data_IF_829788850126
#
_entry.id   IF_829788850126
#
_cell.length_a   1.000
_cell.length_b   1.000
_cell.length_c   1.000
_cell.angle_alpha   90.00
_cell.angle_beta   90.00
_cell.angle_gamma   90.00
#
_symmetry.space_group_name_H-M   'P 1'
#
loop_
_entity.id
_entity.type
_entity.pdbx_description
1 polymer ?
#
# COMPACT_ATOMS: atom_id res chain seq x y z
N UNK A 1 41.18 -60.74 -18.41
CA UNK A 1 40.91 -59.59 -18.07
C UNK A 1 39.65 -58.35 -17.85
N UNK A 2 39.10 -58.47 -19.22
CA UNK A 2 38.40 -57.61 -19.62
C UNK A 2 37.09 -57.77 -19.14
N UNK A 3 36.63 -58.87 -18.87
CA UNK A 3 35.12 -59.43 -18.89
C UNK A 3 35.10 -59.10 -16.98
N UNK A 4 35.77 -59.54 -16.45
CA UNK A 4 35.49 -59.18 -14.87
C UNK A 4 35.21 -57.65 -14.55
N UNK A 5 36.22 -56.61 -15.29
CA UNK A 5 35.69 -55.10 -15.54
C UNK A 5 34.15 -54.61 -15.53
N UNK A 6 34.22 -55.04 -16.86
CA UNK A 6 32.35 -55.21 -17.49
C UNK A 6 31.53 -55.68 -16.43
N UNK A 7 31.32 -56.70 -15.73
CA UNK A 7 30.30 -57.00 -15.03
C UNK A 7 30.03 -56.32 -13.78
N UNK A 8 31.75 -56.42 -13.06
CA UNK A 8 31.78 -54.99 -11.81
C UNK A 8 30.95 -53.54 -12.07
N UNK A 9 31.33 -52.71 -13.45
CA UNK A 9 30.74 -51.69 -14.39
C UNK A 9 29.35 -51.85 -14.24
N UNK A 10 28.80 -52.75 -14.80
CA UNK A 10 27.62 -53.16 -14.87
C UNK A 10 26.37 -53.27 -13.62
N UNK A 11 26.80 -53.91 -12.65
CA UNK A 11 26.61 -54.09 -11.45
C UNK A 11 26.30 -52.82 -10.78
N UNK A 12 27.54 -52.01 -10.72
CA UNK A 12 27.76 -50.15 -9.84
C UNK A 12 26.24 -49.54 -11.20
N UNK A 13 26.38 -49.37 -11.66
CA UNK A 13 25.45 -48.68 -12.78
C UNK A 13 24.00 -49.30 -12.41
N UNK A 14 23.16 -50.62 -12.62
CA UNK A 14 22.55 -51.13 -11.89
C UNK A 14 21.88 -50.82 -10.26
N UNK A 15 22.99 -51.02 -9.24
CA UNK A 15 23.00 -50.37 -8.62
C UNK A 15 22.47 -49.05 -7.83
N UNK A 16 23.23 -47.64 -8.48
CA UNK A 16 22.95 -46.50 -8.58
C UNK A 16 21.47 -46.45 -9.13
N UNK A 17 20.86 -46.68 -10.02
CA UNK A 17 19.60 -46.82 -11.00
C UNK A 17 18.64 -47.49 -9.73
N UNK A 18 18.84 -48.55 -9.16
CA UNK A 18 18.29 -48.59 -7.56
C UNK A 18 17.82 -47.91 -6.83
N UNK A 19 19.21 -47.01 -6.42
CA UNK A 19 19.11 -45.99 -5.78
C UNK A 19 18.28 -44.65 -5.71
N UNK A 20 18.32 -44.71 -7.21
CA UNK A 20 18.18 -43.34 -7.57
C UNK A 20 16.51 -43.59 -7.38
N UNK A 21 15.87 -44.73 -8.33
CA UNK A 21 14.25 -44.87 -7.91
C UNK A 21 14.00 -45.27 -6.63
N UNK A 22 14.45 -46.14 -5.27
CA UNK A 22 14.31 -45.40 -4.25
C UNK A 22 14.21 -44.22 -3.96
N UNK A 23 15.43 -43.52 -3.96
CA UNK A 23 14.78 -41.98 -3.51
C UNK A 23 14.03 -41.57 -4.21
N UNK A 24 13.32 -41.54 -5.62
CA UNK A 24 12.37 -40.88 -5.87
C UNK A 24 10.96 -41.62 -5.18
N UNK A 25 10.66 -42.73 -5.06
CA UNK A 25 9.82 -43.31 -4.41
C UNK A 25 9.85 -42.78 -2.70
N UNK A 26 10.95 -42.30 -2.34
CA UNK A 26 11.24 -42.01 -0.78
C UNK A 26 10.59 -40.19 -0.74
N UNK A 27 10.97 -39.51 -1.95
CA UNK A 27 10.55 -38.34 -1.85
C UNK A 27 9.42 -38.02 -2.25
N UNK A 28 8.53 -39.17 -3.01
CA UNK A 28 7.06 -39.60 -3.32
C UNK A 28 6.21 -39.78 -1.87
N UNK A 29 6.86 -40.31 -1.08
CA UNK A 29 6.45 -40.80 0.44
C UNK A 29 6.53 -39.55 1.03
N UNK A 30 7.70 -38.68 1.02
CA UNK A 30 7.89 -37.66 2.02
C UNK A 30 7.05 -36.69 1.36
N UNK A 31 6.15 -36.52 0.15
CA UNK A 31 5.30 -35.51 -0.43
C UNK A 31 3.89 -35.99 0.23
N UNK A 32 4.03 -36.95 0.37
CA UNK A 32 2.51 -37.79 0.25
C UNK A 32 1.68 -37.04 1.51
N UNK A 33 2.20 -36.77 2.33
CA UNK A 33 1.27 -36.47 3.93
C UNK A 33 2.00 -34.53 4.09
N UNK A 34 1.02 -34.22 3.05
CA UNK A 34 0.16 -32.89 3.44
C UNK A 34 -1.12 -33.20 3.51
N UNK A 35 -1.57 -33.68 4.84
CA UNK A 35 -3.01 -33.76 4.90
C UNK A 35 -4.00 -32.21 4.95
N UNK A 36 -4.47 -32.22 3.26
CA UNK A 36 -5.33 -31.39 3.56
C UNK A 36 -6.73 -31.87 4.16
N UNK A 37 -6.90 -31.94 5.41
CA UNK A 37 -8.15 -31.90 6.09
C UNK A 37 -9.47 -31.49 5.41
N UNK A 38 -10.24 -32.04 4.61
CA UNK A 38 -11.64 -31.38 4.07
C UNK A 38 -12.49 -32.28 5.08
N UNK A 39 -13.08 -31.16 5.58
CA UNK A 39 -14.57 -31.40 6.77
C UNK A 39 -15.89 -30.96 5.92
N UNK A 40 -16.90 -31.79 6.00
CA UNK A 40 -18.04 -31.58 5.34
C UNK A 40 -19.03 -30.82 6.33
N UNK A 41 -18.37 -29.50 7.33
CA UNK A 41 -19.34 -28.84 7.94
C UNK A 41 -19.20 -27.44 7.66
N UNK A 42 -20.00 -26.78 7.45
CA UNK A 42 -20.13 -25.35 6.46
C UNK A 42 -19.83 -24.56 8.12
N UNK A 43 -18.76 -23.72 7.89
CA UNK A 43 -18.78 -22.62 9.17
C UNK A 43 -19.29 -21.71 8.90
N UNK A 44 -20.08 -21.02 10.05
CA UNK A 44 -20.94 -19.87 10.21
C UNK A 44 -19.88 -18.68 9.95
N UNK A 45 -20.36 -18.49 8.43
CA UNK A 45 -18.93 -17.14 7.77
C UNK A 45 -19.32 -15.58 7.96
N UNK A 46 -18.47 -14.72 9.00
CA UNK A 46 -18.75 -13.68 9.23
C UNK A 46 -18.14 -12.72 8.33
N UNK A 47 -19.06 -11.83 7.85
CA UNK A 47 -18.27 -10.37 7.11
C UNK A 47 -17.48 -9.86 7.88
N UNK A 48 -16.48 -8.87 7.64
CA UNK A 48 -15.77 -7.96 8.24
C UNK A 48 -16.53 -6.58 8.83
N UNK A 49 -17.21 -5.77 10.07
CA UNK A 49 -17.82 -5.40 10.22
C UNK A 49 -16.33 -3.53 10.09
N UNK A 50 -15.24 -3.24 9.80
CA UNK A 50 -14.33 -2.96 9.79
C UNK A 50 -13.33 -3.22 9.01
N UNK A 51 -12.31 -2.52 8.56
CA UNK A 51 -11.21 -2.38 7.48
C UNK A 51 -10.05 -3.00 8.64
N UNK A 52 -9.94 -3.54 9.77
CA UNK A 52 -9.18 -4.56 10.52
C UNK A 52 -9.55 -5.64 11.18
N UNK A 53 -9.28 -6.75 11.54
CA UNK A 53 -9.60 -7.73 11.83
C UNK A 53 -8.94 -8.84 12.58
N UNK A 54 -9.27 -9.24 14.25
CA UNK A 54 -7.85 -9.82 14.69
C UNK A 54 -7.94 -11.27 14.11
N UNK A 55 -6.82 -11.83 13.96
CA UNK A 55 -6.98 -13.59 14.02
C UNK A 55 -7.18 -14.37 15.12
N UNK A 56 -8.16 -14.92 15.34
CA UNK A 56 -8.03 -15.48 16.08
C UNK A 56 -6.59 -16.31 16.71
N UNK A 57 -7.24 -16.84 18.11
CA UNK A 57 -6.07 -17.35 18.53
C UNK A 57 -4.70 -16.94 18.77
N UNK A 58 -4.35 -15.22 18.37
CA UNK A 58 -3.18 -14.87 18.84
C UNK A 58 -3.50 -13.21 18.93
N UNK A 59 -2.44 -12.56 19.17
CA UNK A 59 -2.52 -10.86 18.55
C UNK A 59 -2.13 -10.23 17.33
N UNK A 60 -2.48 -11.39 16.38
CA UNK A 60 -2.19 -11.09 15.11
C UNK A 60 -3.34 -10.40 14.56
N UNK A 61 -3.46 -8.85 13.48
CA UNK A 61 -4.23 -8.91 12.82
C UNK A 61 -4.25 -8.77 11.06
N UNK A 62 -5.57 -9.18 10.27
CA UNK A 62 -5.57 -9.40 9.56
C UNK A 62 -6.28 -8.04 8.58
N UNK A 63 -5.57 -7.29 7.43
CA UNK A 63 -6.40 -5.93 6.98
C UNK A 63 -7.27 -6.33 5.88
N UNK A 64 -6.53 -7.06 4.35
CA UNK A 64 -7.28 -6.80 3.27
C UNK A 64 -6.48 -7.84 2.51
N UNK A 65 -7.30 -9.08 1.29
CA UNK A 65 -6.78 -10.15 0.97
C UNK A 65 -7.12 -10.02 -0.76
N UNK A 66 -6.15 -9.93 -1.78
CA UNK A 66 -5.45 -10.36 -2.97
C UNK A 66 -5.20 -11.44 -3.48
N UNK A 67 -5.79 -11.21 -4.67
CA UNK A 67 -5.51 -12.74 -5.49
C UNK A 67 -3.86 -12.10 -6.21
N UNK A 68 -2.85 -12.95 -5.97
CA UNK A 68 -1.38 -11.94 -6.56
C UNK A 68 -0.82 -12.81 -7.49
N UNK A 69 -1.83 -12.45 -9.27
CA UNK A 69 -1.15 -13.17 -10.38
C UNK A 69 0.31 -13.32 -10.74
N UNK A 70 1.33 -12.50 -9.84
CA UNK A 70 2.36 -12.35 -10.20
C UNK A 70 3.37 -14.17 -9.63
N UNK A 71 2.31 -14.24 -8.69
CA UNK A 71 2.98 -15.42 -7.68
C UNK A 71 1.51 -16.52 -8.09
N UNK A 72 1.57 -16.92 -9.32
CA UNK A 72 0.53 -18.01 -9.72
C UNK A 72 -0.89 -17.95 -9.18
N UNK A 73 -1.03 -16.99 -8.85
CA UNK A 73 -2.63 -16.42 -8.31
C UNK A 73 -2.95 -16.75 -7.06
N UNK A 74 -1.48 -16.79 -6.04
CA UNK A 74 -1.74 -16.65 -4.50
C UNK A 74 -2.21 -15.91 -4.49
N UNK A 75 -3.06 -16.37 -2.64
CA UNK A 75 -3.72 -15.29 -2.19
C UNK A 75 -2.93 -14.74 -1.14
N UNK A 76 -2.58 -13.66 -1.13
CA UNK A 76 -1.71 -12.58 -0.13
C UNK A 76 -2.68 -11.97 0.32
N UNK A 77 -2.81 -12.07 2.21
CA UNK A 77 -3.05 -11.21 3.02
C UNK A 77 -2.55 -10.25 3.38
N UNK A 78 -2.86 -9.12 3.43
CA UNK A 78 -2.37 -7.95 4.12
C UNK A 78 -2.08 -8.04 5.59
N UNK A 79 -1.25 -8.07 6.97
CA UNK A 79 -1.49 -8.14 7.66
C UNK A 79 -0.48 -7.19 9.09
N UNK A 80 -0.78 -7.45 10.45
CA UNK A 80 -0.29 -6.92 11.02
C UNK A 80 0.13 -7.44 11.92
N UNK A 81 1.47 -8.28 12.59
CA UNK A 81 1.95 -9.60 13.20
C UNK A 81 2.83 -8.85 13.88
N UNK A 82 2.44 -9.56 15.38
CA UNK A 82 3.56 -9.19 16.41
C UNK A 82 4.81 -10.13 16.12
N UNK A 83 6.38 -9.23 16.12
CA UNK A 83 7.01 -10.37 16.01
C UNK A 83 8.04 -11.49 17.23
N UNK A 84 6.90 -11.07 18.47
CA UNK A 84 7.41 -11.98 19.42
C UNK A 84 6.23 -13.22 19.56
N UNK A 85 5.51 -13.55 18.39
CA UNK A 85 4.28 -14.32 18.69
C UNK A 85 4.74 -15.25 16.92
N UNK A 86 5.84 -16.70 17.27
CA UNK A 86 6.03 -17.23 15.96
C UNK A 86 5.47 -18.43 16.05
N UNK A 87 4.28 -18.57 16.39
CA UNK A 87 3.04 -19.74 15.96
C UNK A 87 2.39 -19.46 14.60
N UNK A 88 2.48 -20.76 13.99
CA UNK A 88 2.08 -21.01 12.66
C UNK A 88 0.57 -20.43 12.73
N UNK A 89 0.61 -19.86 11.44
CA UNK A 89 -1.02 -19.17 10.89
C UNK A 89 -0.98 -20.32 10.00
N UNK A 90 -2.67 -19.98 9.37
CA UNK A 90 -3.32 -21.02 8.91
C UNK A 90 -4.59 -20.45 7.88
N UNK A 91 -3.97 -20.65 6.71
CA UNK A 91 -5.27 -20.20 5.26
C UNK A 91 -6.26 -20.99 5.94
N UNK A 92 -7.75 -20.19 5.79
CA UNK A 92 -8.91 -21.19 5.54
C UNK A 92 -9.88 -20.13 3.77
N UNK A 93 -9.57 -20.94 3.07
CA UNK A 93 -10.09 -20.28 1.89
C UNK A 93 -11.43 -21.28 1.37
N UNK A 94 -12.35 -20.13 0.99
CA UNK A 94 -13.96 -20.55 0.88
C UNK A 94 -14.14 -20.16 -0.45
N UNK A 95 -15.02 -21.06 -1.26
CA UNK A 95 -15.43 -20.60 -2.77
C UNK A 95 -16.98 -20.06 -2.28
N UNK A 96 -17.50 -19.19 -3.27
CA UNK A 96 -18.98 -18.36 -2.89
C UNK A 96 -19.50 -19.69 -3.47
N UNK A 97 -20.64 -20.13 -2.77
CA UNK A 97 -21.77 -20.48 -2.84
C UNK A 97 -22.87 -20.07 -4.20
N UNK A 98 -22.70 -19.10 -4.81
CA UNK A 98 -23.31 -18.64 -5.62
C UNK A 98 -23.46 -18.12 -7.04
N UNK A 99 -21.75 -19.22 -7.32
CA UNK A 99 -21.66 -18.79 -8.64
C UNK A 99 -21.98 -19.52 -9.79
N UNK A 100 -22.80 -20.51 -9.42
CA UNK A 100 -23.57 -21.64 -10.66
C UNK A 100 -24.80 -21.91 -10.24
N UNK A 101 -25.65 -20.40 -10.58
CA UNK A 101 -27.13 -20.52 -10.40
C UNK A 101 -27.72 -21.14 -12.11
N UNK A 102 -26.95 -22.28 -12.68
CA UNK A 102 -27.39 -22.80 -14.12
C UNK A 102 -26.58 -23.97 -14.33
N UNK A 103 -26.42 -24.95 -13.16
CA UNK A 103 -26.14 -26.46 -13.43
C UNK A 103 -26.95 -27.08 -12.59
N UNK A 104 -27.78 -27.87 -13.50
CA UNK A 104 -28.97 -28.86 -12.89
C UNK A 104 -28.74 -29.28 -11.57
N UNK A 105 -29.25 -29.60 -10.57
CA UNK A 105 -28.85 -29.55 -9.32
C UNK A 105 -29.51 -31.38 -9.11
N UNK A 106 -28.99 -32.35 -9.60
CA UNK A 106 -28.57 -33.59 -9.47
C UNK A 106 -27.10 -34.53 -9.94
N UNK A 107 -26.20 -34.32 -9.17
CA UNK A 107 -25.13 -34.88 -9.02
C UNK A 107 -24.32 -34.56 -7.90
N UNK A 108 -24.06 -36.00 -7.25
CA UNK A 108 -23.27 -35.49 -5.84
C UNK A 108 -22.06 -34.84 -5.82
N UNK A 109 -22.40 -33.33 -5.48
CA UNK A 109 -21.08 -32.30 -5.23
C UNK A 109 -21.14 -31.05 -4.55
N UNK A 110 -20.94 -31.08 -3.26
CA UNK A 110 -21.76 -29.52 -2.23
C UNK A 110 -21.45 -28.50 -2.29
N UNK A 111 -22.01 -27.44 -2.08
CA UNK A 111 -22.31 -25.86 -2.08
C UNK A 111 -21.30 -25.54 -0.64
N UNK A 112 -20.05 -25.01 -0.68
CA UNK A 112 -19.16 -24.09 0.09
C UNK A 112 -18.13 -25.00 1.21
N UNK A 113 -17.14 -25.81 0.34
CA UNK A 113 -16.46 -26.46 1.03
C UNK A 113 -15.11 -25.19 0.91
N UNK A 114 -14.73 -25.16 2.40
CA UNK A 114 -13.84 -24.50 2.50
C UNK A 114 -12.10 -25.29 2.79
N UNK A 115 -10.82 -24.77 2.36
CA UNK A 115 -9.90 -25.94 2.40
C UNK A 115 -9.16 -24.69 3.62
N UNK A 116 -8.21 -25.85 4.25
CA UNK A 116 -7.53 -25.39 5.39
C UNK A 116 -6.01 -26.20 5.00
N UNK A 117 -5.01 -24.87 4.81
CA UNK A 117 -3.57 -25.37 5.16
C UNK A 117 -2.52 -24.17 5.84
N UNK A 118 -1.30 -24.45 6.19
CA UNK A 118 -0.61 -23.73 6.41
C UNK A 118 -0.16 -22.94 5.43
N UNK A 119 -0.33 -21.36 6.01
CA UNK A 119 0.26 -20.00 5.38
C UNK A 119 1.57 -19.73 5.15
N UNK A 120 2.37 -18.92 4.48
CA UNK A 120 3.50 -18.07 4.51
C UNK A 120 3.75 -17.11 5.26
N UNK A 121 4.28 -16.53 6.17
CA UNK A 121 4.17 -15.75 6.64
C UNK A 121 5.35 -15.09 6.43
N UNK A 122 5.33 -13.39 5.39
CA UNK A 122 6.25 -12.68 5.03
C UNK A 122 6.18 -11.35 5.95
N UNK A 123 7.50 -11.14 7.29
CA UNK A 123 7.32 -9.96 7.39
C UNK A 123 7.82 -9.19 6.85
N UNK A 124 7.73 -7.60 6.61
CA UNK A 124 8.28 -6.89 6.22
C UNK A 124 9.56 -6.00 6.85
N UNK A 125 10.71 -6.23 5.71
CA UNK A 125 12.08 -6.02 6.94
C UNK A 125 11.93 -4.32 7.12
N UNK A 126 11.00 -3.63 7.14
CA UNK A 126 11.31 -2.18 7.94
C UNK A 126 10.23 -2.41 8.68
N UNK A 127 10.95 -2.57 10.06
CA UNK A 127 10.02 -2.66 11.11
C UNK A 127 10.32 -1.16 12.61
N UNK A 128 11.21 -0.35 11.68
CA UNK A 128 11.78 0.65 12.23
C UNK A 128 11.52 0.37 14.31
N UNK A 129 11.93 -1.22 14.32
CA UNK A 129 12.13 -1.33 15.63
C UNK A 129 10.82 -2.24 16.85
N UNK A 130 9.55 -1.81 15.80
CA UNK A 130 8.37 -1.79 16.55
C UNK A 130 7.91 -3.65 17.02
N UNK A 131 7.13 -3.62 17.51
CA UNK A 131 6.96 -4.87 18.06
C UNK A 131 5.95 -5.59 16.73
N UNK A 132 4.98 -4.74 16.32
CA UNK A 132 4.05 -5.20 15.11
C UNK A 132 4.46 -4.73 14.04
N UNK A 133 4.37 -5.33 13.20
CA UNK A 133 4.95 -5.08 12.00
C UNK A 133 3.90 -5.45 10.45
N UNK A 134 4.08 -4.87 9.41
CA UNK A 134 3.27 -5.04 8.22
C UNK A 134 3.89 -6.67 7.98
N UNK A 135 3.17 -7.05 7.07
CA UNK A 135 3.55 -8.66 7.06
C UNK A 135 2.46 -9.14 6.07
N UNK A 136 2.91 -10.04 5.29
CA UNK A 136 2.58 -10.73 4.06
C UNK A 136 1.80 -11.85 4.24
N UNK A 137 0.69 -12.12 4.52
CA UNK A 137 0.37 -13.79 4.81
C UNK A 137 -0.24 -14.42 3.34
N UNK A 138 0.47 -15.16 2.93
CA UNK A 138 0.57 -16.15 1.82
C UNK A 138 0.19 -17.03 1.90
N UNK A 139 -1.23 -17.62 1.26
CA UNK A 139 -2.03 -18.79 0.67
C UNK A 139 -1.36 -19.90 -0.56
N UNK A 140 -0.76 -20.64 -0.20
CA UNK A 140 0.20 -21.39 -1.34
C UNK A 140 -0.76 -22.66 -1.76
N UNK A 141 -1.51 -22.21 -2.58
CA UNK A 141 -2.31 -23.63 -2.90
C UNK A 141 -2.59 -24.02 -4.03
N UNK A 142 -2.52 -25.09 -5.04
CA UNK A 142 -2.73 -25.93 -5.68
C UNK A 142 -4.74 -25.06 -6.66
N UNK A 143 -5.33 -25.44 -4.94
CA UNK A 143 -6.55 -25.27 -5.11
C UNK A 143 -6.93 -23.94 -4.90
N UNK A 144 -6.31 -22.76 -5.51
CA UNK A 144 -7.02 -21.40 -5.20
C UNK A 144 -7.60 -20.55 -6.56
N UNK A 145 -7.92 -21.62 -7.51
CA UNK A 145 -8.97 -20.53 -8.34
C UNK A 145 -9.62 -20.35 -8.06
N UNK A 146 -10.90 -20.73 -7.51
CA UNK A 146 -12.24 -20.68 -7.42
C UNK A 146 -12.67 -19.87 -5.70
N UNK A 147 -11.65 -19.39 -5.37
CA UNK A 147 -11.47 -19.03 -3.78
C UNK A 147 -11.69 -17.44 -3.96
N UNK A 148 -13.09 -17.20 -3.18
CA UNK A 148 -13.38 -15.69 -3.09
C UNK A 148 -13.46 -15.00 -1.79
N UNK A 149 -12.97 -16.13 -0.85
CA UNK A 149 -12.96 -15.66 0.28
C UNK A 149 -12.07 -16.25 1.30
N UNK A 150 -11.30 -15.24 2.17
CA UNK A 150 -10.49 -16.19 2.88
C UNK A 150 -10.50 -15.37 4.25
N UNK A 151 -10.16 -16.43 5.54
CA UNK A 151 -10.18 -15.64 6.55
C UNK A 151 -8.58 -16.57 6.79
N UNK A 152 -7.57 -16.09 8.09
CA UNK A 152 -6.10 -16.20 9.05
C UNK A 152 -6.54 -16.99 10.26
N UNK A 153 -6.12 -17.87 10.71
CA UNK A 153 -6.14 -18.37 12.18
C UNK A 153 -4.77 -18.73 12.33
N UNK A 154 -4.25 -18.95 14.04
CA UNK A 154 -3.44 -19.37 14.51
C UNK A 154 -3.49 -21.00 15.18
N UNK A 155 -5.06 -21.30 15.38
CA UNK A 155 -5.45 -22.55 15.74
C UNK A 155 -6.15 -23.59 14.12
N UNK A 156 -5.73 -24.22 13.81
CA UNK A 156 -6.18 -24.98 12.47
C UNK A 156 -7.20 -26.11 12.60
N UNK A 157 -7.65 -25.88 13.85
CA UNK A 157 -8.63 -26.76 14.22
C UNK A 157 -10.24 -25.79 14.75
N UNK A 158 -10.07 -24.67 14.73
CA UNK A 158 -10.68 -23.92 15.08
C UNK A 158 -11.63 -23.34 13.68
N UNK A 159 -12.18 -23.83 13.15
CA UNK A 159 -12.99 -23.44 11.73
C UNK A 159 -14.36 -22.45 11.99
N UNK A 160 -14.92 -22.95 13.15
CA UNK A 160 -15.88 -22.19 13.69
C UNK A 160 -15.54 -20.47 13.74
N UNK A 161 -16.82 -19.85 13.27
CA UNK A 161 -17.13 -18.41 13.73
C UNK A 161 -15.92 -17.53 12.92
N UNK A 162 -15.42 -17.75 12.33
CA UNK A 162 -14.22 -17.19 11.19
C UNK A 162 -14.53 -15.92 10.97
N UNK A 163 -14.05 -15.20 10.64
CA UNK A 163 -14.43 -13.77 9.81
C UNK A 163 -13.48 -14.00 8.68
N UNK A 164 -14.12 -14.02 7.46
CA UNK A 164 -13.76 -13.99 5.87
C UNK A 164 -13.63 -12.50 5.07
N UNK A 165 -12.39 -12.46 5.01
CA UNK A 165 -11.85 -11.80 4.01
C UNK A 165 -12.68 -11.73 2.56
N UNK A 166 -12.76 -10.70 1.54
CA UNK A 166 -13.27 -10.94 0.35
C UNK A 166 -12.11 -10.83 -0.35
N UNK A 167 -11.56 -11.61 -1.18
CA UNK A 167 -10.38 -11.75 -2.00
C UNK A 167 -10.86 -10.59 -3.47
N UNK A 168 -9.50 -9.84 -3.44
CA UNK A 168 -9.55 -8.90 -4.16
C UNK A 168 -9.23 -9.11 -5.78
N UNK A 169 -9.01 -8.20 -6.44
CA UNK A 169 -7.77 -8.39 -7.67
C UNK A 169 -8.12 -10.18 -8.54
N UNK A 170 -9.32 -10.42 -8.38
CA UNK A 170 -9.73 -11.53 -8.94
C UNK A 170 -9.29 -12.80 -10.51
N UNK A 171 -8.99 -10.88 -11.32
CA UNK A 171 -8.80 -11.12 -12.87
C UNK A 171 -7.15 -10.33 -12.97
N UNK A 172 -6.53 -10.02 -13.78
CA UNK A 172 -5.75 -9.29 -14.40
C UNK A 172 -6.42 -8.30 -15.40
N UNK A 173 -6.42 -6.80 -14.88
CA UNK A 173 -6.44 -6.14 -16.32
C UNK A 173 -5.28 -4.95 -16.59
N UNK A 174 -5.61 -4.99 -17.70
CA UNK A 174 -4.49 -3.91 -18.78
C UNK A 174 -5.31 -2.43 -18.94
N UNK A 175 -6.90 -2.69 -18.84
CA UNK A 175 -7.57 -1.55 -18.83
C UNK A 175 -7.76 -0.38 -17.54
N UNK A 176 -7.15 0.12 -16.92
CA UNK A 176 -7.18 1.11 -15.94
C UNK A 176 -8.35 2.03 -15.76
N UNK A 177 -8.94 2.16 -14.56
CA UNK A 177 -9.69 3.10 -14.42
C UNK A 177 -9.01 4.62 -14.22
N UNK A 178 -8.22 4.76 -13.62
CA UNK A 178 -7.43 5.76 -13.46
C UNK A 178 -5.60 5.65 -13.71
N UNK A 179 -5.28 6.91 -14.13
CA UNK A 179 -3.96 6.18 -14.64
C UNK A 179 -3.58 7.35 -13.64
N UNK A 180 -3.38 7.90 -12.50
CA UNK A 180 -2.95 8.47 -10.92
C UNK A 180 -3.79 8.05 -10.15
N UNK A 181 -3.01 7.36 -9.28
CA UNK A 181 -4.25 7.90 -7.92
C UNK A 181 -2.60 8.06 -7.01
N UNK A 182 -3.51 8.83 -5.76
CA UNK A 182 -1.96 8.86 -4.87
C UNK A 182 -2.62 8.26 -3.54
N UNK A 183 -2.18 7.72 -2.69
CA UNK A 183 -1.97 6.76 -1.25
C UNK A 183 -1.42 7.59 -0.52
N UNK A 184 -2.26 8.45 0.42
CA UNK A 184 -2.08 8.97 1.37
C UNK A 184 -1.96 8.12 2.98
N UNK A 185 -1.18 7.91 3.60
CA UNK A 185 -1.15 6.71 3.82
C UNK A 185 -1.88 7.07 5.66
N UNK A 186 -2.07 7.87 7.05
CA UNK A 186 -2.99 7.83 8.16
C UNK A 186 -3.28 9.36 8.09
N UNK A 187 -4.03 9.37 8.01
CA UNK A 187 -4.89 10.89 8.98
C UNK A 187 -5.51 10.66 10.51
N UNK A 188 -4.29 11.17 10.97
CA UNK A 188 -4.42 10.98 13.19
C UNK A 188 -4.31 12.58 13.53
N UNK A 189 -3.98 12.02 15.18
CA UNK A 189 -4.27 13.46 15.82
C UNK A 189 -4.95 14.50 15.65
N UNK A 190 -6.22 14.47 15.28
CA UNK A 190 -6.94 15.02 15.02
C UNK A 190 -6.88 16.58 13.89
N UNK A 191 -5.95 16.04 13.20
CA UNK A 191 -5.69 16.59 11.53
C UNK A 191 -6.60 17.49 10.94
N UNK A 192 -6.02 19.05 11.13
CA UNK A 192 -7.61 19.66 10.90
C UNK A 192 -6.55 21.04 10.03
N UNK A 193 -5.82 20.62 8.84
CA UNK A 193 -5.26 21.70 8.20
C UNK A 193 -5.94 21.59 6.77
N UNK A 194 -6.83 21.94 6.70
CA UNK A 194 -8.09 22.09 5.63
C UNK A 194 -7.92 22.77 4.77
N UNK A 195 -7.22 24.32 4.54
CA UNK A 195 -6.98 25.13 3.88
C UNK A 195 -5.66 24.28 2.63
N UNK A 196 -4.55 23.86 3.35
CA UNK A 196 -3.56 23.26 2.72
C UNK A 196 -3.79 21.72 1.96
N UNK A 197 -4.94 20.88 2.82
CA UNK A 197 -5.57 19.91 1.85
C UNK A 197 -6.45 19.72 1.00
N UNK A 198 -7.09 21.08 0.90
CA UNK A 198 -8.01 21.49 -0.41
C UNK A 198 -7.53 22.04 -1.23
N UNK A 199 -6.68 23.09 -1.08
CA UNK A 199 -5.51 23.51 -2.30
C UNK A 199 -4.61 22.26 -2.58
N UNK A 200 -4.22 21.22 -2.17
CA UNK A 200 -3.75 19.83 -2.56
C UNK A 200 -4.36 19.32 -3.20
N UNK A 201 -5.37 19.14 -2.89
CA UNK A 201 -6.55 18.37 -3.90
C UNK A 201 -6.69 18.93 -5.31
N UNK A 202 -7.22 20.42 -5.26
CA UNK A 202 -7.15 20.78 -6.13
C UNK A 202 -5.82 21.06 -7.46
N UNK A 203 -4.68 21.27 -6.89
CA UNK A 203 -3.30 21.23 -7.46
C UNK A 203 -3.72 19.75 -8.27
N UNK A 204 -3.57 18.68 -7.54
CA UNK A 204 -3.86 17.32 -7.87
C UNK A 204 -4.65 17.08 -9.21
N UNK A 205 -6.05 17.68 -9.39
CA UNK A 205 -6.84 17.40 -10.35
C UNK A 205 -5.89 18.44 -11.59
N UNK A 206 -5.20 19.46 -11.21
CA UNK A 206 -4.15 20.27 -12.63
C UNK A 206 -3.55 19.27 -13.36
N UNK A 207 -2.32 18.70 -12.58
CA UNK A 207 -1.40 17.67 -12.51
C UNK A 207 -1.93 16.11 -13.52
N UNK A 208 -3.30 15.99 -13.11
CA UNK A 208 -4.15 14.71 -13.54
C UNK A 208 -4.05 13.69 -12.84
N UNK A 209 -3.60 13.76 -11.52
CA UNK A 209 -4.48 12.70 -10.44
C UNK A 209 -6.20 12.75 -10.31
N UNK A 210 -6.56 11.35 -10.42
CA UNK A 210 -8.00 10.96 -10.62
C UNK A 210 -8.42 10.66 -9.66
N UNK A 211 -7.84 10.12 -8.45
CA UNK A 211 -8.45 9.56 -7.61
C UNK A 211 -7.31 9.65 -6.50
N UNK A 212 -7.84 9.75 -5.16
CA UNK A 212 -6.80 10.36 -3.66
C UNK A 212 -7.27 8.78 -2.72
N UNK A 213 -6.69 8.33 -2.19
CA UNK A 213 -6.92 7.26 -1.25
C UNK A 213 -6.70 7.73 0.31
N UNK A 214 -7.17 7.67 1.26
CA UNK A 214 -6.58 8.08 2.65
C UNK A 214 -7.12 7.39 3.50
N UNK A 215 -6.28 6.81 4.60
CA UNK A 215 -7.01 5.77 5.81
C UNK A 215 -7.20 6.87 6.45
N UNK A 216 -7.99 6.77 7.51
CA UNK A 216 -8.45 7.80 8.37
C UNK A 216 -8.91 7.11 9.90
N UNK A 217 -8.23 7.47 10.32
CA UNK A 217 -8.23 6.92 12.57
C UNK A 217 -8.96 8.18 12.90
N UNK A 218 -8.39 9.19 12.44
CA UNK A 218 -8.87 10.45 13.32
C UNK A 218 -8.64 11.93 12.46
N UNK A 219 -9.25 12.37 12.21
CA UNK A 219 -9.20 14.21 11.64
C UNK A 219 -10.36 15.20 12.43
N UNK A 220 -9.50 16.53 11.92
CA UNK A 220 -10.36 17.68 12.42
C UNK A 220 -11.56 17.62 11.95
N UNK A 221 -12.83 18.58 12.54
CA UNK A 221 -13.85 18.90 12.02
C UNK A 221 -14.09 19.35 10.80
N UNK A 222 -12.78 20.50 10.09
CA UNK A 222 -13.19 21.27 9.16
C UNK A 222 -12.12 20.24 7.56
N UNK A 223 -11.08 19.29 7.96
CA UNK A 223 -10.84 18.26 7.13
C UNK A 223 -11.80 17.70 7.01
N UNK A 224 -13.06 16.70 7.86
CA UNK A 224 -13.71 16.17 7.95
C UNK A 224 -14.74 16.67 6.84
N UNK A 225 -15.25 17.66 6.92
CA UNK A 225 -16.27 18.44 5.87
C UNK A 225 -15.33 18.21 4.28
N UNK A 226 -14.61 18.27 3.94
CA UNK A 226 -13.73 18.15 2.89
C UNK A 226 -13.44 16.90 2.29
N UNK A 227 -13.25 16.16 3.02
CA UNK A 227 -13.19 15.02 3.02
C UNK A 227 -14.74 14.29 2.54
N UNK A 228 -15.67 15.10 2.97
CA UNK A 228 -17.16 14.62 2.37
C UNK A 228 -17.53 15.19 1.16
N UNK A 229 -16.39 16.35 0.94
CA UNK A 229 -16.96 17.19 -0.18
C UNK A 229 -16.23 16.46 -1.67
N UNK A 230 -15.02 16.01 -1.44
CA UNK A 230 -14.20 15.35 -2.34
C UNK A 230 -14.56 13.61 -2.83
N UNK A 231 -14.82 13.32 -1.60
CA UNK A 231 -15.96 11.64 -1.33
C UNK A 231 -16.96 11.76 -2.38
N UNK A 232 -17.90 12.68 -2.41
CA UNK A 232 -19.14 13.33 -3.07
C UNK A 232 -19.00 13.41 -4.51
N UNK A 233 -17.77 13.91 -4.70
CA UNK A 233 -17.04 14.26 -5.78
C UNK A 233 -16.83 13.51 -6.58
N UNK A 234 -16.21 12.02 -5.80
CA UNK A 234 -15.79 10.85 -6.35
C UNK A 234 -14.20 11.13 -6.71
N UNK A 235 -13.78 12.18 -6.59
CA UNK A 235 -12.16 12.29 -6.29
C UNK A 235 -11.89 11.34 -5.55
N UNK A 236 -11.95 11.42 -4.09
CA UNK A 236 -11.52 10.66 -2.84
C UNK A 236 -12.08 9.31 -2.34
N UNK A 237 -11.65 8.53 -1.82
CA UNK A 237 -11.80 7.56 -1.31
C UNK A 237 -10.95 7.47 0.53
N UNK A 238 -12.34 7.60 1.37
CA UNK A 238 -11.55 7.83 2.65
C UNK A 238 -12.40 6.45 3.00
N UNK A 239 -11.07 5.50 3.55
CA UNK A 239 -10.73 4.69 4.35
C UNK A 239 -10.80 4.21 6.01
N UNK A 240 -12.09 3.31 6.56
CA UNK A 240 -11.52 4.17 7.64
C UNK A 240 -10.67 2.92 8.39
N UNK A 241 -9.50 3.22 9.13
CA UNK A 241 -8.33 3.38 10.04
C UNK A 241 -8.34 3.31 11.27
N UNK A 242 -8.86 1.95 12.34
CA UNK A 242 -9.58 1.75 13.50
C UNK A 242 -7.96 1.43 14.17
N UNK A 243 -6.78 1.25 14.01
CA UNK A 243 -6.02 0.69 14.43
C UNK A 243 -5.56 0.99 16.18
N UNK A 244 -5.96 2.09 16.40
CA UNK A 244 -5.60 2.69 17.85
C UNK A 244 -7.19 1.95 18.78
N UNK A 245 -8.11 1.46 17.94
CA UNK A 245 -9.02 0.28 19.13
C UNK A 245 -8.25 -1.17 18.79
N UNK A 246 -7.11 -1.43 18.48
CA UNK A 246 -6.55 -3.25 18.12
C UNK A 246 -5.05 -2.81 19.10
N UNK A 247 -4.44 -1.70 18.66
CA UNK A 247 -2.80 -1.54 19.06
C UNK A 247 -2.79 0.13 20.14
N UNK A 248 -1.31 0.14 20.44
CA UNK A 248 -1.02 1.53 20.61
C UNK A 248 -0.64 2.02 19.49
N UNK A 249 -0.99 3.00 18.34
CA UNK A 249 -0.09 3.23 17.62
C UNK A 249 1.02 4.56 17.97
N UNK A 250 2.56 4.09 17.52
CA UNK A 250 3.21 5.66 17.56
C UNK A 250 2.21 6.19 16.99
N UNK A 251 3.19 8.02 17.56
CA UNK A 251 2.81 9.30 17.46
C UNK A 251 4.12 9.69 16.33
N UNK A 252 5.21 9.01 16.24
CA UNK A 252 6.19 9.41 15.63
C UNK A 252 6.93 8.07 15.49
N UNK A 253 8.19 8.34 14.80
CA UNK A 253 8.96 7.35 13.93
C UNK A 253 9.79 6.31 14.32
N UNK A 254 10.08 6.48 15.33
CA UNK A 254 11.55 6.13 16.10
C UNK A 254 10.82 5.52 17.32
N UNK A 255 11.08 4.49 17.41
CA UNK A 255 10.07 3.23 18.63
C UNK A 255 11.37 3.79 19.97
N UNK A 256 12.43 3.68 19.84
CA UNK A 256 13.19 4.55 20.97
C UNK A 256 12.87 6.03 21.83
N UNK A 257 12.34 6.78 20.93
CA UNK A 257 11.36 8.26 21.40
C UNK A 257 10.28 8.12 21.49
N UNK A 258 9.60 7.33 20.59
CA UNK A 258 8.33 7.70 20.59
C UNK A 258 7.41 6.39 21.34
N UNK A 259 7.66 4.97 21.36
CA UNK A 259 7.12 4.23 22.12
C UNK A 259 5.90 3.68 20.68
N UNK A 260 4.87 2.81 21.72
CA UNK A 260 4.09 2.09 20.95
C UNK A 260 4.72 0.75 20.63
N UNK A 261 3.14 -0.28 19.92
CA UNK A 261 2.79 -1.02 19.61
C UNK A 261 3.13 -1.28 17.94
N UNK A 262 2.87 -0.27 17.20
CA UNK A 262 2.98 -0.10 15.44
C UNK A 262 3.77 1.23 15.21
N UNK A 263 3.99 1.13 14.20
CA UNK A 263 4.88 2.61 13.59
C UNK A 263 3.85 3.34 12.95
N UNK A 264 4.02 4.86 13.64
CA UNK A 264 3.10 5.57 12.73
C UNK A 264 1.67 5.22 12.39
N UNK A 265 1.10 4.93 13.42
CA UNK A 265 -0.33 4.44 13.57
C UNK A 265 -0.65 3.31 11.98
N UNK A 266 0.58 2.75 11.75
CA UNK A 266 0.53 1.45 10.65
C UNK A 266 0.23 1.89 9.72
N UNK A 267 1.05 3.03 9.45
CA UNK A 267 1.77 3.67 7.74
C UNK A 267 1.72 2.62 6.41
N UNK A 268 2.29 2.23 7.60
CA UNK A 268 3.33 1.09 6.21
C UNK A 268 2.17 -0.06 5.92
N UNK A 269 1.16 -0.61 6.63
CA UNK A 269 0.29 -1.44 6.29
C UNK A 269 -0.93 -1.01 5.22
N UNK A 270 -0.98 0.59 5.53
CA UNK A 270 -2.04 1.72 4.62
C UNK A 270 -1.35 1.58 3.54
N UNK A 271 -0.18 1.71 3.16
CA UNK A 271 0.85 2.01 1.84
C UNK A 271 0.89 0.56 1.15
N UNK A 272 0.89 -0.38 1.83
CA UNK A 272 0.97 -1.74 1.23
C UNK A 272 -1.00 -2.29 0.57
N UNK A 273 -1.53 -1.64 1.27
CA UNK A 273 -3.00 -1.85 1.53
C UNK A 273 -3.10 -1.05 0.14
N UNK A 274 -3.25 -0.20 -0.22
CA UNK A 274 -3.39 1.07 -1.35
C UNK A 274 -2.81 0.52 -2.44
N UNK A 275 -1.29 0.02 -2.15
CA UNK A 275 -0.43 -0.32 -3.46
C UNK A 275 -1.38 -1.68 -4.05
N UNK A 276 -2.17 -2.57 -3.11
CA UNK A 276 -2.69 -3.80 -3.86
C UNK A 276 -4.41 -3.40 -4.13
N UNK A 277 -5.03 -3.03 -3.43
CA UNK A 277 -6.02 -2.49 -3.74
C UNK A 277 -6.35 -1.37 -5.50
N UNK A 278 -5.52 -0.59 -5.41
CA UNK A 278 -5.63 0.33 -6.67
C UNK A 278 -4.25 -0.91 -8.24
N UNK A 279 -4.01 -2.03 -7.44
CA UNK A 279 -2.71 -2.58 -8.63
C UNK A 279 -3.79 -3.03 -10.17
N UNK A 280 -4.92 -3.23 -9.99
CA UNK A 280 -5.62 -3.24 -11.11
C UNK A 280 -6.93 -2.37 -11.45
N UNK A 281 -6.66 -0.97 -10.93
CA UNK A 281 -7.38 -0.12 -11.03
C UNK A 281 -6.51 1.27 -11.31
N UNK A 282 -5.56 1.04 -11.58
CA UNK A 282 -4.65 2.43 -11.56
C UNK A 282 -3.19 1.76 -12.58
N UNK A 283 -2.71 2.57 -13.43
CA UNK A 283 -1.47 2.73 -14.09
C UNK A 283 -0.43 3.03 -12.87
N UNK A 284 -0.72 4.39 -12.69
CA UNK A 284 0.84 5.04 -11.59
C UNK A 284 -0.23 4.78 -9.90
N UNK A 285 0.74 4.61 -9.37
CA UNK A 285 0.54 4.98 -8.18
C UNK A 285 1.81 6.14 -7.49
N UNK A 286 1.32 7.21 -6.55
CA UNK A 286 1.85 7.86 -5.93
C UNK A 286 1.68 7.95 -4.58
N UNK A 287 3.01 7.78 -4.05
CA UNK A 287 2.75 7.19 -2.06
C UNK A 287 3.16 8.30 -1.39
N UNK A 288 2.87 9.30 -1.14
CA UNK A 288 3.31 10.51 -0.50
C UNK A 288 2.37 10.68 0.72
N UNK A 289 2.90 12.08 1.50
CA UNK A 289 2.45 12.14 2.66
C UNK A 289 1.01 13.61 2.30
N UNK A 290 0.19 13.65 3.00
CA UNK A 290 -0.86 14.60 3.25
C UNK A 290 -0.24 15.71 2.76
N UNK A 291 0.84 16.89 3.36
CA UNK A 291 1.27 17.68 2.96
C UNK A 291 2.40 17.73 2.28
N UNK A 292 2.52 16.99 1.01
CA UNK A 292 3.39 16.89 0.14
C UNK A 292 2.52 16.37 -1.09
N UNK A 293 3.40 16.96 -2.21
CA UNK A 293 2.95 17.26 -3.65
C UNK A 293 4.22 16.54 -4.26
N UNK A 294 3.87 15.61 -4.99
CA UNK A 294 4.95 15.39 -5.88
C UNK A 294 4.54 15.79 -7.51
N UNK A 295 5.40 16.86 -7.64
CA UNK A 295 5.07 18.04 -8.73
C UNK A 295 5.97 17.70 -10.35
N UNK A 296 5.64 17.93 -10.83
CA UNK A 296 6.49 17.93 -12.71
C UNK A 296 6.62 18.78 -12.86
N UNK A 297 7.95 19.51 -13.19
CA UNK A 297 8.84 20.90 -13.23
C UNK A 297 9.25 20.88 -14.92
N UNK A 298 9.56 20.19 -15.86
CA UNK A 298 9.68 20.12 -17.01
C UNK A 298 8.04 19.51 -17.72
N UNK A 299 7.42 19.30 -17.30
CA UNK A 299 6.25 18.57 -18.17
C UNK A 299 5.33 19.40 -16.90
N UNK A 300 4.04 19.52 -17.77
CA UNK A 300 3.05 20.40 -18.02
C UNK A 300 2.06 19.18 -16.50
N UNK A 301 1.95 17.85 -16.48
CA UNK A 301 1.10 16.98 -16.05
C UNK A 301 1.48 16.05 -15.51
N UNK A 302 1.63 14.78 -14.55
CA UNK A 302 1.86 13.57 -14.93
C UNK A 302 1.73 12.75 -15.93
N UNK A 303 0.79 12.57 -16.29
CA UNK A 303 1.11 11.94 -17.92
C UNK A 303 1.79 12.03 -18.89
N UNK A 304 2.14 13.76 -18.95
CA UNK A 304 3.09 13.90 -20.40
C UNK A 304 4.54 13.50 -19.34
N UNK A 305 4.66 13.58 -17.99
CA UNK A 305 6.11 12.96 -17.44
C UNK A 305 6.26 11.31 -17.26
N UNK A 306 5.55 11.01 -17.23
CA UNK A 306 5.63 9.58 -17.27
C UNK A 306 6.01 8.87 -18.51
N UNK A 307 4.81 9.51 -19.64
CA UNK A 307 5.22 9.49 -20.96
C UNK A 307 6.43 8.86 -21.84
N UNK A 308 7.09 10.07 -21.35
CA UNK A 308 8.80 10.32 -21.45
C UNK A 308 9.46 9.77 -20.65
N UNK A 309 9.45 9.54 -19.31
CA UNK A 309 10.00 8.35 -18.17
C UNK A 309 10.41 6.86 -18.58
N UNK A 310 8.78 6.63 -19.30
CA UNK A 310 8.58 5.51 -19.33
C UNK A 310 9.29 4.70 -21.24
N UNK A 311 9.07 5.99 -21.34
CA UNK A 311 9.85 5.63 -22.95
C UNK A 311 11.28 5.82 -22.75
N UNK A 312 12.20 6.38 -21.93
CA UNK A 312 13.05 6.17 -21.57
C UNK A 312 13.86 4.82 -21.03
N UNK A 313 12.92 4.72 -20.13
CA UNK A 313 13.53 3.80 -19.14
C UNK A 313 12.17 2.97 -19.12
N UNK A 314 11.57 1.81 -20.17
CA UNK A 314 10.78 0.84 -20.28
C UNK A 314 10.79 0.04 -19.08
N UNK A 315 11.68 -0.47 -18.89
CA UNK A 315 12.11 -1.09 -17.76
C UNK A 315 12.00 -0.49 -16.05
N UNK A 316 11.81 0.73 -15.64
CA UNK A 316 11.64 0.95 -14.30
C UNK A 316 9.94 1.59 -14.18
N UNK A 317 9.88 0.24 -12.83
CA UNK A 317 8.80 0.19 -12.26
C UNK A 317 8.82 1.13 -10.84
N UNK A 318 9.83 1.65 -10.79
CA UNK A 318 9.86 2.67 -9.07
C UNK A 318 10.47 4.28 -9.43
N UNK A 319 10.06 4.92 -9.54
CA UNK A 319 10.18 6.25 -9.48
C UNK A 319 10.25 7.33 -8.73
N UNK A 320 12.04 7.02 -7.51
CA UNK A 320 11.87 8.09 -6.62
C UNK A 320 12.13 9.75 -6.91
N UNK A 321 11.66 10.19 -6.28
CA UNK A 321 11.14 11.70 -6.16
C UNK A 321 11.62 12.40 -4.83
N UNK A 322 12.69 12.94 -5.14
CA UNK A 322 13.18 13.90 -3.77
C UNK A 322 12.25 14.46 -3.08
N UNK A 323 12.60 14.72 -1.83
CA UNK A 323 11.72 16.37 -1.09
C UNK A 323 12.69 17.22 -0.94
N UNK A 324 11.55 18.52 -1.52
CA UNK A 324 12.39 20.16 -1.04
C UNK A 324 11.10 20.96 0.23
N UNK A 325 12.12 21.24 0.97
CA UNK A 325 11.25 21.84 1.92
C UNK A 325 11.17 23.15 1.93
N UNK A 326 9.93 23.56 1.95
CA UNK A 326 9.85 24.92 2.02
C UNK A 326 9.26 25.42 3.34
N UNK A 327 9.69 26.28 3.74
CA UNK A 327 9.66 26.33 5.12
C UNK A 327 8.34 27.46 5.60
N UNK A 328 7.77 26.72 6.12
CA UNK A 328 6.05 27.69 6.68
C UNK A 328 6.25 28.79 7.45
N UNK A 329 7.43 29.47 7.69
CA UNK A 329 7.90 30.20 8.92
C UNK A 329 8.50 31.54 7.47
N UNK A 330 8.32 31.50 6.31
CA UNK A 330 9.00 32.34 5.26
C UNK A 330 8.06 31.94 3.82
N UNK A 331 7.48 33.53 3.93
CA UNK A 331 6.24 33.93 3.17
C UNK A 331 6.59 34.84 2.13
N UNK A 332 5.94 34.93 0.95
CA UNK A 332 5.39 35.48 -0.46
C UNK A 332 5.78 37.35 0.57
N UNK A 333 6.78 37.92 -0.27
CA UNK A 333 6.51 39.45 0.19
C UNK A 333 5.74 40.50 -0.44
N UNK A 334 4.86 40.07 -1.37
CA UNK A 334 4.02 40.67 -1.99
C UNK A 334 2.87 40.86 -1.03
N UNK A 335 2.77 39.41 -0.55
CA UNK A 335 1.20 39.19 0.58
C UNK A 335 -0.22 38.31 -0.58
N UNK A 336 0.94 38.39 -2.01
CA UNK A 336 -0.50 38.10 -3.27
C UNK A 336 -1.48 37.05 -2.63
N UNK A 337 -1.25 36.27 -1.83
CA UNK A 337 -2.21 34.59 -1.71
C UNK A 337 -2.85 35.64 -0.38
N UNK A 338 -2.50 36.42 0.69
CA UNK A 338 -3.40 36.69 1.74
C UNK A 338 -4.45 37.45 1.52
N UNK A 339 -5.31 36.15 1.10
CA UNK A 339 -6.54 36.41 0.41
C UNK A 339 -7.71 36.63 1.87
N UNK A 340 -8.28 37.56 2.19
CA UNK A 340 -9.16 37.89 3.37
C UNK A 340 -10.75 36.71 3.65
N UNK A 341 -10.63 36.25 2.87
CA UNK A 341 -11.78 35.22 3.01
C UNK A 341 -11.17 33.53 3.09
N UNK A 342 -9.69 33.36 3.02
CA UNK A 342 -9.34 32.10 3.81
C UNK A 342 -8.32 32.62 4.94
N UNK A 343 -8.29 33.55 5.45
CA UNK A 343 -7.86 34.20 6.97
C UNK A 343 -8.64 33.12 8.05
N UNK A 344 -9.64 32.57 7.75
CA UNK A 344 -10.11 31.70 8.71
C UNK A 344 -11.01 30.41 8.58
N UNK A 345 -10.02 30.22 7.13
CA UNK A 345 -9.84 28.69 7.13
C UNK A 345 -8.48 27.73 7.42
N UNK A 346 -9.15 26.82 8.53
CA UNK A 346 -8.00 26.40 9.45
C UNK A 346 -6.56 25.65 8.40
N UNK A 347 -5.67 25.98 8.93
CA UNK A 347 -4.49 25.71 7.93
C UNK A 347 -3.31 26.53 7.45
N UNK A 348 -2.13 25.94 6.63
CA UNK A 348 -0.94 26.57 6.00
C UNK A 348 -1.72 26.61 4.69
N UNK A 349 -1.05 28.24 4.16
CA UNK A 349 -1.73 28.66 2.80
C UNK A 349 -0.19 27.79 1.95
N UNK A 350 -0.49 27.03 1.53
CA UNK A 350 0.20 26.69 0.45
C UNK A 350 1.19 27.69 -0.71
N UNK A 351 0.56 28.08 -0.99
CA UNK A 351 0.37 29.32 -2.02
C UNK A 351 1.27 31.05 -1.54
N UNK A 352 1.44 31.02 -0.61
CA UNK A 352 2.25 31.75 0.40
C UNK A 352 3.63 31.54 0.27
N UNK A 353 4.20 29.76 0.32
CA UNK A 353 5.50 29.55 0.69
C UNK A 353 6.25 29.35 -0.60
N UNK A 354 6.74 29.95 -0.92
CA UNK A 354 7.65 30.13 -2.43
C UNK A 354 9.04 29.92 -2.35
N UNK A 355 9.62 30.15 -1.07
CA UNK A 355 11.21 30.02 -0.77
C UNK A 355 11.33 28.87 -0.42
N UNK A 356 12.46 28.22 -0.82
CA UNK A 356 12.70 26.30 -0.97
C UNK A 356 14.08 26.37 -0.35
N UNK A 357 14.73 25.14 0.69
CA UNK A 357 15.79 25.35 1.36
C UNK A 357 16.50 24.68 0.26
N UNK A 358 18.24 24.76 -0.05
CA UNK A 358 19.21 24.58 -0.78
C UNK A 358 19.12 22.91 0.16
N UNK A 359 19.43 22.24 -0.68
CA UNK A 359 19.59 20.85 -0.52
C UNK A 359 21.23 20.84 0.88
N UNK A 360 20.72 20.02 2.05
CA UNK A 360 21.31 19.82 2.38
C UNK A 360 22.76 18.70 2.14
N UNK A 361 23.89 19.78 2.32
CA UNK A 361 25.20 19.14 2.66
C UNK A 361 25.68 17.80 3.30
N UNK A 362 25.86 16.89 2.80
CA UNK A 362 25.70 15.32 3.61
C UNK A 362 24.92 14.97 4.24
N UNK A 363 23.76 15.24 3.95
CA UNK A 363 22.25 14.63 4.33
C UNK A 363 21.43 14.66 2.89
N UNK A 364 21.40 13.04 3.46
CA UNK A 364 20.12 13.02 2.38
C UNK A 364 18.33 13.19 1.81
N UNK A 365 17.83 14.12 1.07
CA UNK A 365 17.12 14.75 0.94
C UNK A 365 15.94 12.97 0.80
N UNK A 366 15.06 12.87 2.24
CA UNK A 366 13.89 11.63 1.94
C UNK A 366 13.10 11.68 0.56
N UNK A 367 12.85 10.46 0.20
CA UNK A 367 12.48 10.39 -1.09
C UNK A 367 10.95 9.91 -1.07
N UNK A 368 10.40 10.40 -1.94
CA UNK A 368 8.84 9.01 -2.17
C UNK A 368 8.67 8.48 -3.27
N UNK A 369 7.73 7.85 -3.89
CA UNK A 369 7.71 6.84 -4.86
C UNK A 369 6.31 6.98 -5.73
N UNK A 370 6.60 7.15 -7.05
CA UNK A 370 5.80 7.09 -7.90
C UNK A 370 6.06 5.95 -8.56
N UNK A 371 5.15 4.21 -8.36
CA UNK A 371 5.23 3.60 -8.65
C UNK A 371 4.04 2.47 -10.29
N UNK A 372 4.80 2.08 -10.80
CA UNK A 372 3.95 0.84 -11.26
C UNK A 372 3.46 -0.02 -10.39
N UNK A 373 2.40 -0.33 -9.91
CA UNK A 373 1.63 -1.38 -8.66
C UNK A 373 2.20 -2.53 -8.87
N UNK A 374 2.22 -3.15 -10.29
CA UNK A 374 2.02 -4.24 -10.88
C UNK A 374 3.87 -4.92 -10.51
N UNK A 375 4.68 -3.69 -10.71
CA UNK A 375 6.35 -3.91 -10.45
C UNK A 375 6.74 -3.78 -9.43
N UNK A 376 5.80 -4.15 -8.13
CA UNK A 376 6.02 -3.73 -6.72
C UNK A 376 5.62 -4.78 -5.76
N UNK A 377 6.60 -5.53 -4.53
CA UNK A 377 5.66 -6.52 -3.79
C UNK A 377 5.43 -6.02 -2.47
N UNK A 378 6.50 -4.89 -1.91
CA UNK A 378 6.30 -4.50 -0.88
C UNK A 378 7.12 -3.19 -0.97
N UNK A 379 6.27 -2.66 -0.03
CA UNK A 379 6.72 -0.95 0.08
C UNK A 379 6.84 0.11 1.47
N UNK A 380 7.55 0.77 1.51
CA UNK A 380 7.91 1.71 2.55
C UNK A 380 7.45 2.92 2.70
N UNK A 381 7.65 3.44 3.51
CA UNK A 381 7.57 5.22 3.40
C UNK A 381 8.48 6.49 2.44
N UNK A 382 10.05 5.76 2.35
CA UNK A 382 10.47 6.44 1.66
C UNK A 382 11.16 5.59 0.21
N UNK A 383 10.89 4.59 0.28
CA UNK A 383 11.34 3.40 -0.76
C UNK A 383 10.23 2.03 -1.20
N UNK A 384 11.22 1.53 -2.15
CA UNK A 384 10.63 0.19 -1.94
C UNK A 384 11.37 -1.37 -1.59
N UNK A 385 10.42 -1.99 -0.61
CA UNK A 385 11.36 -2.95 0.01
C UNK A 385 11.70 -4.15 -0.85
N UNK A 386 10.77 -4.40 -1.88
CA UNK A 386 10.47 -5.99 -3.07
C UNK A 386 9.76 -4.90 -4.33
N UNK A 387 10.27 -5.50 -5.37
CA UNK A 387 10.00 -4.87 -6.95
C UNK A 387 10.95 -5.94 -7.67
N UNK A 388 10.19 -5.96 -8.51
CA UNK A 388 10.59 -6.46 -9.79
C UNK A 388 10.60 -5.56 -10.98
N UNK A 389 10.43 -4.28 -11.00
CA UNK A 389 10.51 -2.88 -12.04
C UNK A 389 11.86 -2.25 -11.48
N UNK A 390 12.97 -2.11 -12.56
CA UNK A 390 14.02 -0.93 -12.08
C UNK A 390 13.59 0.14 -11.13
N UNK A 391 14.44 0.79 -10.43
CA UNK A 391 14.59 1.87 -9.94
C UNK A 391 15.58 2.78 -10.56
N UNK A 392 14.37 3.80 -10.76
CA UNK A 392 15.10 5.11 -11.48
C UNK A 392 15.00 6.48 -10.74
N UNK A 393 16.30 7.29 -10.03
CA UNK A 393 16.01 8.34 -9.43
C UNK A 393 15.36 9.67 -10.57
N UNK A 394 14.93 10.38 -10.39
CA UNK A 394 14.24 11.24 -11.28
C UNK A 394 15.34 12.40 -11.08
N UNK A 395 15.53 13.01 -11.89
CA UNK A 395 16.44 14.30 -11.62
C UNK A 395 15.09 15.21 -10.91
N UNK A 396 15.60 16.27 -9.72
CA UNK A 396 15.16 17.09 -9.35
C UNK A 396 14.70 18.31 -9.83
N UNK A 397 15.30 18.83 -11.14
CA UNK A 397 14.70 19.81 -11.81
C UNK A 397 13.86 18.68 -13.13
N UNK A 398 13.44 17.91 -13.01
CA UNK A 398 12.34 17.57 -13.81
C UNK A 398 11.33 17.26 -12.75
N UNK A 399 11.11 16.20 -11.58
CA UNK A 399 9.99 16.34 -10.66
C UNK A 399 10.84 15.95 -9.48
N UNK A 400 10.00 17.16 -8.13
CA UNK A 400 10.18 16.60 -6.97
C UNK A 400 9.16 17.18 -6.01
N UNK A 401 9.02 16.84 -4.55
CA UNK A 401 7.96 17.27 -4.00
C UNK A 401 8.28 18.97 -3.45
N UNK A 402 7.05 19.17 -3.45
CA UNK A 402 7.01 20.56 -2.79
C UNK A 402 6.68 20.19 -1.53
N UNK A 403 7.38 20.65 -0.19
CA UNK A 403 6.54 19.82 1.11
C UNK A 403 6.40 20.72 1.94
N UNK A 404 5.68 21.89 2.10
CA UNK A 404 5.63 22.72 2.97
C UNK A 404 5.48 22.44 4.48
N UNK A 405 6.52 22.63 5.21
CA UNK A 405 6.61 22.25 6.62
C UNK A 405 7.58 23.07 7.66
N UNK A 406 8.02 22.79 8.78
CA UNK A 406 8.82 23.15 9.58
C UNK A 406 10.08 23.41 9.40
N UNK A 407 10.93 24.44 8.99
CA UNK A 407 12.39 24.38 8.24
C UNK A 407 13.46 23.13 8.94
N UNK A 408 13.86 22.74 8.29
CA UNK A 408 15.00 21.98 8.27
C UNK A 408 16.58 22.46 8.40
N UNK A 409 16.58 24.02 7.98
CA UNK A 409 17.85 24.60 8.50
C UNK A 409 17.16 26.02 8.50
N UNK A 410 16.84 25.86 9.91
CA UNK A 410 16.50 27.10 10.68
C UNK A 410 17.01 28.19 10.32
N UNK A 411 18.21 28.24 10.48
CA UNK A 411 19.80 29.13 10.28
C UNK A 411 19.92 29.64 9.20
N UNK A 412 18.78 29.59 8.18
CA UNK A 412 19.14 30.07 7.44
C UNK A 412 18.21 30.92 6.96
N UNK A 413 18.82 32.74 6.48
CA UNK A 413 18.49 33.70 5.95
C UNK A 413 17.46 33.57 4.90
N UNK A 414 16.94 34.70 4.65
CA UNK A 414 15.57 34.30 3.11
C UNK A 414 16.17 34.43 2.10
N UNK A 415 17.17 35.13 1.92
CA UNK A 415 18.13 35.18 0.69
C UNK A 415 18.86 34.16 0.35
N UNK A 416 19.45 33.31 1.42
CA UNK A 416 20.00 32.04 1.04
C UNK A 416 19.18 31.23 0.20
N UNK A 417 17.82 31.06 0.13
CA UNK A 417 16.96 30.24 0.00
C UNK A 417 16.60 30.69 -2.06
N UNK A 418 16.30 29.15 -2.07
CA UNK A 418 15.24 29.53 -3.69
C UNK A 418 14.07 30.04 -3.64
N UNK A 419 14.07 30.83 -4.55
CA UNK A 419 12.42 31.04 -5.11
C UNK A 419 11.93 30.21 -6.15
N UNK A 420 11.07 29.64 -5.79
CA UNK A 420 10.52 28.10 -6.57
C UNK A 420 8.91 28.77 -6.30
N UNK A 421 8.49 29.23 -7.57
CA UNK A 421 6.87 29.51 -7.85
C UNK A 421 5.87 28.56 -8.91
N UNK A 422 6.83 27.38 -9.24
CA UNK A 422 5.88 26.53 -9.62
C UNK A 422 4.47 26.23 -9.48
N UNK A 423 3.48 26.43 -8.33
CA UNK A 423 2.46 26.98 -8.02
C UNK A 423 1.45 27.75 -8.30
N UNK A 424 2.18 29.03 -8.47
CA UNK A 424 1.83 30.02 -8.85
C UNK A 424 1.56 29.77 -10.48
N UNK A 425 2.21 29.35 -11.15
CA UNK A 425 1.55 28.84 -12.31
C UNK A 425 0.27 28.55 -12.94
N UNK A 426 -0.47 27.96 -11.81
CA UNK A 426 -1.79 27.55 -11.51
C UNK A 426 -2.90 28.24 -11.14
N UNK A 427 -2.58 29.59 -10.38
CA UNK A 427 -3.12 30.23 -9.78
C UNK A 427 -4.67 31.24 -10.55
N UNK A 428 -4.75 31.16 -11.68
CA UNK A 428 -5.84 31.44 -12.51
C UNK A 428 -6.91 30.36 -12.37
N UNK A 429 -6.31 29.41 -12.17
CA UNK A 429 -7.38 27.83 -11.95
C UNK A 429 -7.81 27.49 -10.86
N UNK A 430 -6.44 27.56 -9.71
CA UNK A 430 -6.50 26.91 -8.27
C UNK A 430 -7.51 27.82 -7.67
N UNK A 431 -7.54 28.84 -7.45
CA UNK A 431 -7.96 29.94 -6.87
C UNK A 431 -9.56 30.22 -6.78
N UNK A 432 -10.17 30.31 -7.99
CA UNK A 432 -11.90 29.89 -8.09
C UNK A 432 -12.02 28.42 -7.68
N UNK A 433 -11.31 27.35 -7.82
CA UNK A 433 -11.67 25.96 -7.88
C UNK A 433 -11.05 25.64 -6.17
N UNK A 434 -10.30 26.50 -5.32
CA UNK A 434 -10.41 25.83 -3.76
C UNK A 434 -11.58 26.97 -3.58
N UNK A 435 -11.87 28.25 -3.26
CA UNK A 435 -13.44 29.15 -3.42
C UNK A 435 -14.50 28.02 -3.20
N UNK A 436 -14.24 27.50 -4.49
CA UNK A 436 -15.78 26.47 -4.38
C UNK A 436 -15.91 25.45 -3.81
N UNK A 437 -14.77 24.52 -3.79
CA UNK A 437 -14.55 23.96 -2.92
C UNK A 437 -14.81 23.92 -1.10
N UNK A 438 -13.81 25.10 -0.57
CA UNK A 438 -14.37 25.38 0.74
C UNK A 438 -15.87 26.12 1.23
N UNK A 439 -16.76 26.58 -0.22
CA UNK A 439 -17.74 26.97 0.35
C UNK A 439 -18.71 25.70 -0.09
N UNK A 440 -18.49 25.01 -0.91
CA UNK A 440 -19.49 23.31 -1.01
C UNK A 440 -19.26 22.69 0.14
N UNK A 441 -18.33 22.81 0.62
CA UNK A 441 -17.93 21.68 2.17
C UNK A 441 -18.52 22.38 2.97
N UNK A 442 -18.95 23.68 3.04
CA UNK A 442 -19.15 24.30 4.12
C UNK A 442 -18.30 24.96 5.28
N UNK A 443 -16.61 24.96 4.62
CA UNK A 443 -15.76 25.37 5.82
C UNK A 443 -15.37 26.93 5.81
N UNK A 444 -15.70 27.41 4.19
CA UNK A 444 -15.79 28.75 4.23
C UNK A 444 -17.37 28.94 4.03
#
# INVERSE_FOLDING_TARGET
MMQRKLALLVGIGALAILLMLKWEHVITLINGEKASVQFALQPRQRTPTDTITPIPFSRHLMVSAFKDHRLGGAIRVISIICRQELQPLYCVLCANAKADANVDAKADGAPGQCTSFQAKVHQHSDDFGFPFVTSDVLCLSPALQQATRVSITANPYAFHNLTFLSIQNQEVKESFKYNFTVCISNLFGVYNNALQFAQTMEVYKLIGVQRVVIYNTSCGPDVEKILKYYSKEGMLEVVPWPIDKFLKPSTGWSYDLHHGDIHYYGQLSTLNECMYRYMYQSKYLLMNDIDEIIMPYKHANLENLMGILQQQRPNAGVFKIENHIFPKTQFDDSGRFRLPRWKSVPGVNILEHVYREPDRKHVFNPTKVLINPRSVEQTSVHTTLKQFGLVFNVPFDVCRIIHVRVPLQGQLSKDQLFIDKKLWEFEKLLIPSIDRALNESGVL
#
